data_IF_580165176628
#
_entry.id   IF_580165176628
#
_cell.length_a   1.000
_cell.length_b   1.000
_cell.length_c   1.000
_cell.angle_alpha   90.00
_cell.angle_beta   90.00
_cell.angle_gamma   90.00
#
_symmetry.space_group_name_H-M   'P 1'
#
loop_
_entity.id
_entity.type
_entity.pdbx_description
1 polymer ?
#
# COMPACT_ATOMS: atom_id res chain seq x y z
N UNK A 1 2.33 -17.23 -7.68
CA UNK A 1 0.94 -16.10 -7.58
C UNK A 1 0.69 -15.62 -6.32
N UNK A 2 0.90 -14.46 -5.94
CA UNK A 2 0.58 -13.97 -4.88
C UNK A 2 -1.00 -13.74 -4.59
N UNK A 3 -1.54 -14.61 -3.85
CA UNK A 3 -3.30 -14.87 -3.35
C UNK A 3 -3.53 -14.07 -1.96
N UNK A 4 -4.85 -13.56 -2.22
CA UNK A 4 -5.16 -12.31 -1.65
C UNK A 4 -4.72 -11.07 -1.46
N UNK A 5 -4.55 -10.16 -2.62
CA UNK A 5 -4.26 -9.21 -2.69
C UNK A 5 -5.30 -8.41 -3.98
N UNK A 6 -6.51 -8.95 -3.00
CA UNK A 6 -7.69 -7.97 -4.22
C UNK A 6 -7.36 -6.84 -3.58
N UNK A 7 -7.76 -5.72 -5.27
CA UNK A 7 -7.54 -4.23 -4.99
C UNK A 7 -6.31 -3.59 -4.81
N UNK A 8 -5.13 -4.62 -4.86
CA UNK A 8 -3.81 -4.09 -4.97
C UNK A 8 -3.04 -4.93 -6.15
N UNK A 9 -2.04 -3.86 -6.55
CA UNK A 9 -0.61 -3.91 -7.63
C UNK A 9 0.37 -4.24 -7.19
N UNK A 10 1.23 -5.04 -7.83
CA UNK A 10 2.47 -4.79 -8.10
C UNK A 10 3.22 -3.73 -8.67
N UNK A 11 3.49 -2.58 -7.69
CA UNK A 11 4.81 -2.22 -8.63
C UNK A 11 6.10 -1.68 -8.29
N UNK A 12 6.48 -2.87 -7.54
CA UNK A 12 8.21 -3.31 -7.64
C UNK A 12 8.24 -4.42 -6.97
N UNK A 13 9.42 -4.94 -7.50
CA UNK A 13 9.93 -6.88 -6.89
C UNK A 13 11.54 -6.34 -7.15
N UNK A 14 12.45 -6.59 -5.41
CA UNK A 14 13.55 -6.75 -5.46
C UNK A 14 13.71 -8.15 -5.00
N UNK A 15 14.95 -8.28 -4.94
CA UNK A 15 15.65 -10.14 -4.08
C UNK A 15 16.18 -9.48 -3.29
N UNK A 16 16.41 -9.74 -1.91
CA UNK A 16 16.70 -9.57 -0.87
C UNK A 16 17.93 -10.36 -0.72
N UNK A 17 19.33 -10.29 -0.05
CA UNK A 17 20.54 -10.55 -0.04
C UNK A 17 20.29 -12.04 0.61
N UNK A 18 19.34 -12.37 0.94
CA UNK A 18 19.02 -13.66 2.15
C UNK A 18 18.10 -14.83 0.70
N UNK A 19 17.99 -14.20 -0.32
CA UNK A 19 17.31 -15.24 -1.76
C UNK A 19 15.60 -15.01 -1.35
N UNK A 20 15.95 -13.87 -0.71
CA UNK A 20 13.74 -14.00 -0.41
C UNK A 20 13.14 -12.57 -1.43
N UNK A 21 12.13 -12.06 -1.57
CA UNK A 21 11.66 -11.09 -2.41
C UNK A 21 10.96 -9.88 -1.62
N UNK A 22 11.41 -9.00 -1.80
CA UNK A 22 10.82 -8.05 -1.04
C UNK A 22 9.63 -7.49 -2.10
N UNK A 23 8.60 -7.47 -1.89
CA UNK A 23 7.21 -7.04 -3.30
C UNK A 23 6.66 -5.82 -2.58
N UNK A 24 6.55 -4.39 -3.56
CA UNK A 24 6.06 -3.40 -3.11
C UNK A 24 5.05 -3.74 -3.98
N UNK A 25 3.97 -3.17 -3.33
CA UNK A 25 2.26 -2.96 -3.87
C UNK A 25 1.49 -1.72 -3.73
N UNK A 26 0.85 -1.23 -4.42
CA UNK A 26 -0.30 -0.35 -4.49
C UNK A 26 -1.38 -0.46 -4.43
N UNK A 27 -2.93 0.78 -3.72
CA UNK A 27 -3.96 0.24 -3.93
C UNK A 27 -4.40 0.82 -5.36
N UNK A 28 -5.06 0.90 -6.22
CA UNK A 28 -5.77 1.29 -6.96
C UNK A 28 -5.78 2.74 -6.50
N UNK A 29 -5.76 3.88 -7.45
CA UNK A 29 -6.08 5.66 -7.27
C UNK A 29 -7.56 5.45 -7.13
N UNK A 30 -7.91 6.05 -6.28
CA UNK A 30 -9.12 6.57 -5.33
C UNK A 30 -9.78 7.53 -5.28
N UNK A 31 -10.86 8.19 -5.30
CA UNK A 31 -11.24 9.28 -4.63
C UNK A 31 -11.47 9.09 -3.16
N UNK A 32 -11.27 9.74 -2.40
CA UNK A 32 -11.47 9.70 -0.82
C UNK A 32 -12.08 10.77 -0.28
N UNK A 33 -12.92 10.90 0.92
CA UNK A 33 -13.90 11.89 1.40
C UNK A 33 -13.32 11.92 2.77
N UNK A 34 -13.05 13.17 3.59
CA UNK A 34 -12.68 12.69 5.01
C UNK A 34 -13.79 12.04 5.69
N UNK A 35 -13.66 11.89 6.36
CA UNK A 35 -15.01 10.73 7.14
C UNK A 35 -15.55 11.60 8.37
N UNK A 36 -15.26 12.70 8.50
CA UNK A 36 -15.74 13.69 9.77
C UNK A 36 -16.54 14.75 8.78
N UNK A 37 -16.23 15.13 7.61
CA UNK A 37 -17.07 16.33 7.06
C UNK A 37 -17.46 16.06 5.81
N UNK A 38 -16.74 14.22 4.99
CA UNK A 38 -17.29 14.49 3.96
C UNK A 38 -16.92 15.27 2.63
N UNK A 39 -15.71 16.00 2.95
CA UNK A 39 -15.09 17.23 1.68
C UNK A 39 -13.76 15.81 0.78
N UNK A 40 -13.71 16.31 -0.26
CA UNK A 40 -12.40 15.20 -0.79
C UNK A 40 -11.48 15.46 -0.45
N UNK A 41 -10.74 14.80 0.03
CA UNK A 41 -9.50 14.51 0.95
C UNK A 41 -8.25 14.74 -0.03
N UNK A 42 -7.43 15.59 0.39
CA UNK A 42 -6.30 15.97 -0.42
C UNK A 42 -5.18 14.79 -0.06
N UNK A 43 -4.55 14.05 -1.39
CA UNK A 43 -3.15 13.31 -1.27
C UNK A 43 -2.28 13.80 -0.08
N UNK A 44 -1.85 13.37 1.29
CA UNK A 44 -0.85 13.87 2.24
C UNK A 44 0.16 13.06 1.77
N UNK A 45 0.62 12.65 0.34
CA UNK A 45 1.62 11.94 0.18
C UNK A 45 1.43 10.64 0.17
N UNK A 46 2.55 9.97 -0.02
CA UNK A 46 2.82 8.19 0.50
C UNK A 46 3.31 7.83 1.86
N UNK A 47 2.91 6.90 2.34
CA UNK A 47 3.68 5.87 3.20
C UNK A 47 3.74 4.06 2.93
N UNK A 48 4.68 3.84 3.39
CA UNK A 48 4.98 2.21 3.30
C UNK A 48 5.29 1.63 4.25
N UNK A 49 4.64 0.49 4.05
CA UNK A 49 4.21 -0.09 5.68
C UNK A 49 4.61 -1.32 5.44
N UNK A 50 4.93 -2.57 6.29
CA UNK A 50 5.44 -3.87 6.03
C UNK A 50 3.62 -4.79 6.35
N UNK A 51 3.54 -4.92 5.46
CA UNK A 51 1.92 -5.90 5.88
C UNK A 51 1.81 -7.12 6.42
N UNK A 52 2.81 -8.57 6.02
CA UNK A 52 2.99 -9.71 6.37
C UNK A 52 3.81 -10.31 5.83
N UNK A 53 4.56 -11.31 6.39
CA UNK A 53 5.60 -12.50 5.17
C UNK A 53 4.39 -13.15 4.40
N UNK A 54 4.24 -13.14 3.24
CA UNK A 54 3.13 -14.35 2.77
C UNK A 54 4.06 -15.36 1.85
N UNK A 55 4.25 -16.54 2.72
CA UNK A 55 5.04 -17.71 1.54
C UNK A 55 4.30 -17.60 0.23
N UNK A 56 5.36 -17.35 -0.95
CA UNK A 56 5.15 -17.22 -1.95
C UNK A 56 6.17 -18.29 -2.40
N UNK A 57 5.77 -19.08 -3.37
CA UNK A 57 6.92 -19.55 -4.40
C UNK A 57 7.87 -20.38 -3.59
N UNK A 58 7.63 -20.97 -2.69
CA UNK A 58 8.75 -21.71 -1.72
C UNK A 58 10.08 -20.60 -0.93
N UNK A 59 9.52 -19.15 -1.01
CA UNK A 59 10.48 -18.12 -0.48
C UNK A 59 9.95 -17.62 0.49
N UNK A 60 10.77 -17.09 1.25
CA UNK A 60 10.44 -15.96 1.74
C UNK A 60 10.16 -14.92 1.17
N UNK A 61 8.65 -14.01 1.77
CA UNK A 61 8.04 -13.01 0.87
C UNK A 61 7.74 -11.49 1.24
N UNK A 62 8.82 -10.76 1.64
CA UNK A 62 8.16 -9.58 2.44
C UNK A 62 7.39 -8.40 1.31
N UNK A 63 5.69 -8.20 1.79
CA UNK A 63 5.12 -7.44 1.26
C UNK A 63 5.14 -6.13 2.06
N UNK A 64 5.35 -5.11 1.05
CA UNK A 64 5.54 -3.74 1.68
C UNK A 64 4.11 -2.98 0.77
N UNK A 65 3.51 -2.18 1.51
CA UNK A 65 2.37 -1.75 0.81
C UNK A 65 2.88 -0.28 0.77
N UNK A 66 3.07 0.03 -0.20
CA UNK A 66 3.26 1.89 -0.59
C UNK A 66 1.53 2.59 -0.56
N UNK A 67 0.98 2.68 0.49
CA UNK A 67 -0.50 3.65 1.04
C UNK A 67 -0.20 5.32 0.42
N UNK A 68 -1.08 5.59 -0.13
CA UNK A 68 -1.59 6.62 -0.29
C UNK A 68 -2.04 7.21 1.34
N UNK A 69 -1.46 8.25 1.72
CA UNK A 69 -1.97 9.03 3.27
C UNK A 69 -2.95 10.31 2.63
N UNK A 70 -4.27 10.48 3.27
CA UNK A 70 -4.65 11.88 2.75
C UNK A 70 -5.37 12.61 4.53
N UNK A 71 -5.60 13.68 3.93
CA UNK A 71 -6.04 15.08 4.67
C UNK A 71 -7.41 15.23 4.18
N UNK A 72 -7.71 16.52 5.32
CA UNK A 72 -8.71 16.94 5.08
C UNK A 72 -8.22 18.41 4.64
N UNK A 73 -8.77 18.91 3.49
CA UNK A 73 -8.68 20.17 3.52
C UNK A 73 -9.01 21.48 3.58
N UNK A 74 -10.05 21.19 4.38
CA UNK A 74 -11.04 22.03 5.33
C UNK A 74 -10.42 22.54 6.78
N UNK A 75 -10.06 23.99 6.92
CA UNK A 75 -9.45 24.33 7.91
C UNK A 75 -10.48 24.11 9.20
N UNK A 76 -11.73 23.91 9.06
CA UNK A 76 -12.61 24.09 10.31
C UNK A 76 -12.90 22.26 11.17
N UNK A 77 -12.18 21.43 10.38
CA UNK A 77 -12.24 20.02 10.36
C UNK A 77 -10.90 19.48 11.26
#
# INVERSE_FOLDING_TARGET
MLVGLDGLHVIGVERDGGGGLRVTVESALAVMGCPACGVVASSHGRRTVRLVDAPSFGRPVELRWRKRTWECPEPAC
#
